data_IF_579994711707
#
_entry.id   IF_579994711707
#
_cell.length_a   1.000
_cell.length_b   1.000
_cell.length_c   1.000
_cell.angle_alpha   90.00
_cell.angle_beta   90.00
_cell.angle_gamma   90.00
#
_symmetry.space_group_name_H-M   'P 1'
#
loop_
_entity.id
_entity.type
_entity.pdbx_description
1 polymer ?
#
# COMPACT_ATOMS: atom_id res chain seq x y z
N UNK A 1 12.15 -23.56 -18.50
CA UNK A 1 12.16 -21.98 -17.89
C UNK A 1 11.00 -21.93 -16.96
N UNK A 2 9.66 -22.01 -17.50
CA UNK A 2 8.48 -21.49 -17.76
C UNK A 2 8.33 -21.83 -15.37
N UNK A 3 8.62 -23.11 -15.03
CA UNK A 3 8.40 -22.79 -13.69
C UNK A 3 9.42 -21.99 -12.68
N UNK A 4 10.31 -21.86 -13.64
CA UNK A 4 11.40 -20.53 -12.17
C UNK A 4 10.19 -19.32 -12.73
N UNK A 5 9.48 -19.06 -14.19
CA UNK A 5 9.28 -17.87 -13.87
C UNK A 5 7.81 -17.78 -13.05
N UNK A 6 6.80 -18.94 -12.97
CA UNK A 6 5.91 -18.60 -12.42
C UNK A 6 6.10 -19.04 -10.83
N UNK A 7 7.29 -19.44 -10.26
CA UNK A 7 7.60 -19.10 -9.00
C UNK A 7 7.58 -17.59 -8.52
N UNK A 8 8.66 -17.03 -9.45
CA UNK A 8 9.23 -15.56 -9.14
C UNK A 8 7.32 -14.76 -9.27
N UNK A 9 6.72 -14.84 -10.48
CA UNK A 9 5.51 -14.33 -10.72
C UNK A 9 4.41 -14.63 -9.00
N UNK A 10 5.11 -15.74 -8.39
CA UNK A 10 4.11 -16.13 -7.34
C UNK A 10 4.63 -15.40 -5.86
N UNK A 11 5.79 -15.17 -5.84
CA UNK A 11 6.72 -13.97 -4.64
C UNK A 11 6.52 -12.93 -5.31
N UNK A 12 6.28 -12.37 -6.26
CA UNK A 12 5.53 -11.23 -6.54
C UNK A 12 4.13 -10.38 -6.18
N UNK A 13 3.32 -11.94 -5.94
CA UNK A 13 1.75 -11.68 -6.03
C UNK A 13 1.90 -12.03 -4.18
N UNK A 14 2.99 -12.56 -3.79
CA UNK A 14 3.02 -12.94 -2.17
C UNK A 14 3.38 -11.19 -1.64
N UNK A 15 4.36 -10.68 -2.43
CA UNK A 15 4.84 -9.47 -1.81
C UNK A 15 3.55 -8.25 -1.82
N UNK A 16 2.66 -8.22 -2.62
CA UNK A 16 1.68 -7.28 -2.76
C UNK A 16 0.52 -7.58 -1.72
N UNK A 17 -0.06 -8.94 -1.75
CA UNK A 17 -0.72 -9.84 -0.50
C UNK A 17 -0.18 -9.06 0.78
N UNK A 18 1.23 -9.20 1.09
CA UNK A 18 1.54 -8.97 2.71
C UNK A 18 1.65 -7.46 2.78
N UNK A 19 1.66 -6.51 1.87
CA UNK A 19 1.93 -5.19 1.80
C UNK A 19 0.28 -4.72 1.91
N UNK A 20 -0.51 -4.91 1.18
CA UNK A 20 -2.01 -4.49 1.51
C UNK A 20 -2.56 -5.13 2.93
N UNK A 21 -2.19 -6.17 3.42
CA UNK A 21 -2.04 -6.91 4.72
C UNK A 21 -1.52 -5.61 5.57
N UNK A 22 -0.40 -5.35 5.48
CA UNK A 22 0.47 -4.19 6.46
C UNK A 22 -0.70 -3.16 6.32
N UNK A 23 -0.94 -2.51 5.70
CA UNK A 23 -1.88 -0.96 4.87
C UNK A 23 -3.10 -0.82 6.26
N UNK A 24 -3.60 -2.64 5.93
CA UNK A 24 -5.14 -2.88 6.51
C UNK A 24 -4.74 -2.35 8.11
N UNK A 25 -3.93 -3.16 8.72
CA UNK A 25 -3.46 -3.62 9.89
C UNK A 25 -3.34 -1.57 10.77
N UNK A 26 -2.37 -1.39 9.65
CA UNK A 26 -2.16 0.44 10.13
C UNK A 26 -3.47 0.77 9.93
N UNK A 27 -3.99 0.86 9.07
CA UNK A 27 -5.34 1.48 8.86
C UNK A 27 -6.24 1.37 10.18
N UNK A 28 -6.05 0.27 10.34
CA UNK A 28 -7.26 -0.33 12.28
C UNK A 28 -6.66 0.16 13.13
N UNK A 29 -5.26 -0.07 13.27
CA UNK A 29 -4.65 0.45 14.87
C UNK A 29 -4.98 2.10 14.57
N UNK A 30 -4.60 2.84 13.39
CA UNK A 30 -5.20 4.45 13.50
C UNK A 30 -6.44 4.57 13.77
N UNK A 31 -7.35 4.07 13.46
CA UNK A 31 -8.67 4.32 13.50
C UNK A 31 -9.18 3.91 14.87
N UNK A 32 -8.53 2.98 15.83
CA UNK A 32 -8.99 2.72 16.88
C UNK A 32 -7.95 3.53 18.25
N UNK A 33 -7.08 4.15 17.66
CA UNK A 33 -6.45 5.53 18.42
C UNK A 33 -6.98 6.91 18.20
N UNK A 34 -7.74 6.74 16.68
CA UNK A 34 -8.22 7.84 16.38
C UNK A 34 -9.62 8.70 17.77
N UNK A 35 -9.12 8.82 18.98
CA UNK A 35 -10.38 9.99 19.46
C UNK A 35 -10.63 11.07 18.84
N UNK A 36 -12.29 10.87 18.13
CA UNK A 36 -12.61 11.95 16.92
C UNK A 36 -12.69 13.38 18.27
N UNK A 37 -11.99 14.37 18.40
CA UNK A 37 -12.32 15.57 18.94
C UNK A 37 -13.59 16.03 18.83
N UNK A 38 -14.74 15.75 18.97
CA UNK A 38 -16.07 16.34 19.16
C UNK A 38 -16.38 17.86 19.18
N UNK A 39 -15.37 18.34 20.04
CA UNK A 39 -15.59 19.51 20.93
C UNK A 39 -15.11 20.60 19.55
N UNK A 40 -14.01 20.72 19.06
CA UNK A 40 -13.24 21.74 17.98
C UNK A 40 -14.31 21.86 16.85
N UNK A 41 -15.02 20.61 16.32
CA UNK A 41 -15.82 20.31 15.05
C UNK A 41 -17.11 21.10 14.65
N UNK A 42 -17.12 22.03 15.94
CA UNK A 42 -18.62 22.88 16.14
C UNK A 42 -17.82 24.07 15.78
N UNK A 43 -16.97 24.81 15.97
CA UNK A 43 -16.45 26.12 15.79
C UNK A 43 -16.01 26.32 14.35
N UNK A 44 -15.91 24.86 13.79
CA UNK A 44 -14.98 25.07 12.62
C UNK A 44 -16.02 24.55 11.23
N UNK A 45 -17.84 24.29 11.69
CA UNK A 45 -18.81 24.84 10.75
C UNK A 45 -19.00 26.06 10.62
N UNK A 46 -18.88 27.10 10.81
CA UNK A 46 -19.08 28.66 10.15
C UNK A 46 -17.73 28.54 9.19
N UNK A 47 -16.51 28.05 9.57
CA UNK A 47 -15.32 28.50 8.30
C UNK A 47 -15.24 26.98 7.33
N UNK A 48 -16.51 25.98 7.57
CA UNK A 48 -16.77 25.25 6.31
C UNK A 48 -17.22 24.87 4.94
N UNK A 49 -18.31 25.84 5.59
CA UNK A 49 -19.55 26.19 4.22
C UNK A 49 -18.60 26.71 3.15
N UNK A 50 -17.60 27.92 3.18
CA UNK A 50 -16.63 28.45 2.39
C UNK A 50 -15.91 27.67 1.51
N UNK A 51 -15.06 26.58 2.05
CA UNK A 51 -14.23 25.97 1.85
C UNK A 51 -14.58 24.36 1.91
N UNK A 52 -15.53 23.76 0.79
CA UNK A 52 -15.77 22.64 0.95
C UNK A 52 -15.12 22.58 -0.75
N UNK A 53 -14.15 21.86 -0.86
CA UNK A 53 -13.27 21.38 -1.79
C UNK A 53 -13.45 19.67 -1.29
N UNK A 54 -14.52 19.02 -1.64
CA UNK A 54 -14.49 17.61 -1.12
C UNK A 54 -13.66 17.34 -1.87
N UNK A 55 -12.91 16.13 -1.43
CA UNK A 55 -11.71 15.25 -2.09
C UNK A 55 -10.45 15.17 -2.72
N UNK A 56 -9.30 15.13 -1.42
CA UNK A 56 -8.48 14.78 -1.82
C UNK A 56 -8.35 13.41 -2.37
N UNK A 57 -8.32 13.65 -4.10
CA UNK A 57 -8.65 12.70 -4.92
C UNK A 57 -6.83 12.36 -4.77
N UNK A 58 -6.45 11.21 -4.09
CA UNK A 58 -5.14 10.50 -4.14
C UNK A 58 -5.14 9.91 -5.54
N UNK A 59 -4.05 10.94 -6.12
CA UNK A 59 -4.63 10.68 -8.48
C UNK A 59 -4.44 9.07 -8.01
N UNK A 60 -5.41 8.42 -8.81
CA UNK A 60 -5.54 7.11 -9.15
C UNK A 60 -4.03 6.51 -9.89
N UNK A 61 -3.51 7.17 -10.25
CA UNK A 61 -2.34 6.95 -11.44
C UNK A 61 -1.35 6.06 -10.39
N UNK A 62 -0.79 7.17 -9.00
CA UNK A 62 -0.05 6.56 -7.72
C UNK A 62 -0.38 4.89 -7.43
N UNK A 63 -1.79 4.62 -7.61
CA UNK A 63 -2.20 3.31 -6.96
C UNK A 63 -2.02 2.47 -8.15
N UNK A 64 -1.91 3.00 -9.17
CA UNK A 64 -2.05 2.61 -10.38
C UNK A 64 -0.66 1.70 -10.50
N UNK A 65 0.81 2.70 -9.98
CA UNK A 65 1.47 2.46 -10.73
C UNK A 65 2.27 1.51 -9.32
N UNK A 66 1.67 1.51 -8.24
CA UNK A 66 1.79 0.90 -7.23
C UNK A 66 2.58 -0.74 -7.17
N UNK A 67 1.09 -1.18 -7.58
CA UNK A 67 1.12 -3.09 -7.71
C UNK A 67 2.30 -3.49 -8.61
N UNK A 68 2.46 -2.86 -10.21
CA UNK A 68 3.84 -3.55 -10.72
C UNK A 68 4.53 -3.14 -10.33
N UNK A 69 4.80 -1.95 -9.29
CA UNK A 69 6.51 -1.62 -8.91
C UNK A 69 6.52 -2.52 -7.66
N UNK A 70 5.69 -3.25 -6.81
CA UNK A 70 5.40 -4.34 -6.29
C UNK A 70 5.91 -5.56 -6.26
N UNK A 71 5.19 -5.97 -7.35
CA UNK A 71 5.34 -7.51 -8.43
C UNK A 71 6.85 -7.50 -8.97
N UNK A 72 6.89 -6.44 -9.53
CA UNK A 72 8.75 -6.48 -10.16
C UNK A 72 9.66 -6.60 -9.16
N UNK A 73 9.26 -5.59 -7.33
CA UNK A 73 10.64 -5.85 -6.89
C UNK A 73 10.35 -7.40 -5.73
N UNK A 74 9.27 -8.02 -5.84
CA UNK A 74 8.63 -9.24 -5.33
C UNK A 74 10.12 -10.68 -6.36
N UNK A 75 9.85 -10.11 -7.75
CA UNK A 75 10.42 -10.97 -8.93
C UNK A 75 12.31 -10.92 -9.10
N UNK A 76 12.14 -9.78 -8.94
CA UNK A 76 13.62 -9.14 -8.16
C UNK A 76 14.28 -9.57 -6.99
N UNK A 77 13.69 -9.68 -6.04
CA UNK A 77 13.87 -10.35 -4.83
C UNK A 77 14.30 -11.84 -4.67
N UNK A 78 13.43 -12.81 -5.69
CA UNK A 78 13.38 -14.14 -6.00
C UNK A 78 14.28 -14.39 -6.99
N UNK A 79 14.99 -13.81 -7.62
CA UNK A 79 16.14 -13.87 -8.77
C UNK A 79 17.46 -13.57 -8.03
N UNK A 80 17.30 -12.56 -7.07
CA UNK A 80 18.66 -12.17 -6.56
C UNK A 80 19.05 -13.12 -5.35
N UNK A 81 18.12 -14.03 -4.63
CA UNK A 81 18.30 -14.74 -3.55
C UNK A 81 18.44 -16.18 -4.29
N UNK A 82 18.01 -16.47 -5.12
CA UNK A 82 18.03 -17.34 -6.51
C UNK A 82 19.64 -17.93 -6.66
N UNK A 83 20.37 -16.20 -7.36
CA UNK A 83 21.49 -16.26 -7.62
C UNK A 83 22.60 -16.14 -6.69
N UNK A 84 22.49 -15.92 -5.33
CA UNK A 84 23.18 -15.82 -4.29
C UNK A 84 23.35 -17.42 -3.17
N UNK A 85 22.47 -18.09 -3.87
CA UNK A 85 21.79 -19.33 -3.38
C UNK A 85 22.81 -20.33 -4.64
N UNK A 86 23.17 -19.88 -5.48
CA UNK A 86 23.96 -20.88 -6.77
C UNK A 86 25.45 -20.66 -6.81
N UNK A 87 25.97 -19.55 -5.52
CA UNK A 87 27.18 -18.63 -5.79
C UNK A 87 28.14 -19.40 -4.67
N UNK A 88 27.39 -20.45 -3.63
CA UNK A 88 27.59 -20.62 -1.97
C UNK A 88 27.42 -22.35 -2.56
#
# INVERSE_FOLDING_TARGET
>A
MKVHFFRAVAVGLIFVIVFYAFQFIQGMYLTMKHVPDLVESYESVNHLQDKVTFGYQSSSIWRTVEIPVLMLLGIVVYYTLRKWRKKK
#
